data_IF_366529981173
#
_entry.id   IF_366529981173
#
_cell.length_a   1.000
_cell.length_b   1.000
_cell.length_c   1.000
_cell.angle_alpha   90.00
_cell.angle_beta   90.00
_cell.angle_gamma   90.00
#
_symmetry.space_group_name_H-M   'P 1'
#
loop_
_entity.id
_entity.type
_entity.pdbx_description
1 polymer ?
#
# COMPACT_ATOMS: atom_id res chain seq x y z
N UNK A 1 14.66 26.58 -2.73
CA UNK A 1 14.91 26.19 -1.27
C UNK A 1 13.68 25.41 -1.00
N UNK A 2 12.64 24.23 -1.28
CA UNK A 2 12.52 23.61 0.01
C UNK A 2 12.90 22.95 1.29
N UNK A 3 12.28 23.86 1.83
CA UNK A 3 12.65 23.84 3.41
C UNK A 3 11.74 22.40 4.31
N UNK A 4 12.40 21.53 4.11
CA UNK A 4 11.90 20.97 4.87
C UNK A 4 11.72 20.74 6.15
N UNK A 5 10.87 21.18 7.15
CA UNK A 5 10.59 21.84 8.54
C UNK A 5 10.41 20.37 9.64
N UNK A 6 11.79 20.06 10.32
CA UNK A 6 12.01 19.07 11.49
C UNK A 6 11.10 19.51 12.69
N UNK A 7 11.14 18.59 13.41
CA UNK A 7 10.28 18.87 14.57
C UNK A 7 11.07 19.16 15.83
N UNK A 8 11.40 19.88 16.51
CA UNK A 8 11.94 20.35 17.33
C UNK A 8 13.07 19.75 17.91
N UNK A 9 12.07 18.78 18.54
CA UNK A 9 12.81 17.64 19.47
C UNK A 9 13.60 16.78 18.85
N UNK A 10 13.42 16.63 17.63
CA UNK A 10 14.46 15.48 16.95
C UNK A 10 15.78 16.23 16.12
N UNK A 11 15.48 17.78 15.96
CA UNK A 11 16.21 18.12 15.34
C UNK A 11 16.59 18.90 16.51
N UNK A 12 17.20 19.08 17.68
CA UNK A 12 17.81 19.31 19.36
C UNK A 12 18.82 17.98 19.14
N UNK A 13 18.52 17.07 19.26
CA UNK A 13 19.34 15.75 19.13
C UNK A 13 20.37 15.38 18.10
N UNK A 14 19.45 15.87 16.62
CA UNK A 14 20.58 15.96 15.20
C UNK A 14 21.85 16.81 15.29
N UNK A 15 21.46 18.49 16.28
CA UNK A 15 22.46 19.47 16.20
C UNK A 15 23.66 18.80 17.12
N UNK A 16 23.45 17.57 18.08
CA UNK A 16 24.03 17.67 19.13
C UNK A 16 25.35 17.16 18.10
N UNK A 17 25.58 16.75 16.99
CA UNK A 17 26.83 16.11 15.93
C UNK A 17 26.51 17.58 14.67
N UNK A 18 27.42 18.39 14.45
CA UNK A 18 27.84 19.40 13.15
C UNK A 18 27.91 18.38 12.19
N UNK A 19 28.42 17.31 11.74
CA UNK A 19 28.64 16.87 10.98
C UNK A 19 27.66 16.03 10.24
N UNK A 20 26.84 15.17 10.93
CA UNK A 20 25.68 14.73 10.89
C UNK A 20 24.66 15.66 10.00
N UNK A 21 24.24 17.20 11.06
CA UNK A 21 23.66 18.04 11.19
C UNK A 21 23.83 18.31 9.70
N UNK A 22 24.84 18.95 9.35
CA UNK A 22 25.26 19.04 7.61
C UNK A 22 24.87 18.19 6.98
N UNK A 23 25.10 16.97 6.96
CA UNK A 23 24.98 15.59 6.14
C UNK A 23 23.13 15.94 5.48
N UNK A 24 22.40 15.95 6.88
CA UNK A 24 21.29 15.54 6.94
C UNK A 24 20.39 16.47 5.76
N UNK A 25 21.18 18.39 6.52
CA UNK A 25 20.31 19.26 5.72
C UNK A 25 20.35 19.56 4.65
N UNK A 26 21.83 19.26 4.04
CA UNK A 26 22.18 19.27 2.58
C UNK A 26 21.27 18.14 1.87
N UNK A 27 21.19 16.69 2.11
CA UNK A 27 20.43 16.32 1.62
C UNK A 27 18.43 16.22 1.24
N UNK A 28 18.09 17.15 2.39
CA UNK A 28 16.80 17.87 2.69
C UNK A 28 16.56 18.23 1.65
N UNK A 29 17.74 19.27 1.30
CA UNK A 29 17.47 20.72 0.30
C UNK A 29 17.61 19.68 -1.35
N UNK A 30 18.37 18.73 -1.47
CA UNK A 30 18.82 18.17 -2.59
C UNK A 30 17.65 17.49 -3.17
N UNK A 31 16.86 16.64 -2.41
CA UNK A 31 15.78 15.82 -2.33
C UNK A 31 14.48 16.32 -1.75
N UNK A 32 14.12 17.19 -1.03
CA UNK A 32 12.98 18.35 -0.83
C UNK A 32 12.81 19.00 -2.18
N UNK A 33 13.32 19.65 -3.27
CA UNK A 33 12.85 19.67 -4.25
C UNK A 33 12.65 19.28 -5.18
N UNK A 34 13.17 17.59 -5.66
CA UNK A 34 12.14 16.65 -6.18
C UNK A 34 10.72 16.21 -5.58
N UNK A 35 10.60 16.25 -4.16
CA UNK A 35 9.20 16.11 -3.42
C UNK A 35 8.56 17.74 -3.46
N UNK A 36 9.26 18.73 -3.76
CA UNK A 36 8.54 19.71 -4.19
C UNK A 36 7.91 20.19 -4.95
N UNK A 37 8.37 19.54 -6.71
CA UNK A 37 8.17 19.50 -7.54
C UNK A 37 6.26 19.05 -7.35
N UNK A 38 6.76 17.58 -6.82
CA UNK A 38 5.14 16.78 -6.48
C UNK A 38 4.88 16.43 -8.20
N UNK A 39 5.93 15.77 -8.86
CA UNK A 39 5.35 15.35 -10.09
C UNK A 39 5.07 14.34 -10.31
N UNK A 40 4.21 13.50 -9.78
CA UNK A 40 3.79 12.20 -9.37
C UNK A 40 3.75 11.86 -10.93
N UNK A 41 4.30 11.78 -11.82
CA UNK A 41 4.37 11.73 -13.51
C UNK A 41 3.53 10.05 -13.67
N UNK A 42 4.30 9.46 -12.86
CA UNK A 42 2.58 7.96 -13.33
C UNK A 42 1.57 8.25 -12.01
N UNK A 43 1.47 8.79 -11.11
CA UNK A 43 0.35 9.06 -9.98
C UNK A 43 -0.30 10.38 -10.04
N UNK A 44 -1.42 10.42 -11.47
CA UNK A 44 -1.84 11.97 -11.48
C UNK A 44 -3.45 12.01 -10.69
N UNK A 45 -3.70 10.95 -9.88
CA UNK A 45 -4.63 10.75 -9.26
C UNK A 45 -4.72 10.31 -7.40
N UNK A 46 -3.56 10.22 -7.50
CA UNK A 46 -3.34 9.74 -6.10
C UNK A 46 -3.11 10.89 -5.03
N UNK A 47 -3.22 10.93 -3.50
CA UNK A 47 -3.06 11.87 -2.57
C UNK A 47 -1.32 11.97 -2.80
N UNK A 48 -1.37 13.48 -1.62
CA UNK A 48 0.17 14.09 -1.57
C UNK A 48 1.09 12.95 -0.80
N UNK A 49 2.07 12.34 -1.81
CA UNK A 49 3.32 12.47 -1.48
C UNK A 49 4.51 13.32 -1.41
N UNK A 50 4.18 14.87 -1.74
CA UNK A 50 5.24 15.29 -1.90
C UNK A 50 5.94 16.00 -0.12
N UNK A 51 5.99 17.10 -0.05
CA UNK A 51 7.18 17.73 1.03
C UNK A 51 5.76 17.43 1.96
N UNK A 52 4.84 17.34 2.07
CA UNK A 52 3.78 17.85 3.50
C UNK A 52 3.56 16.71 4.44
N UNK A 53 3.24 15.54 3.40
CA UNK A 53 3.50 14.22 3.59
C UNK A 53 4.86 13.89 4.83
N UNK A 54 5.96 14.09 3.85
CA UNK A 54 7.03 13.90 4.79
C UNK A 54 7.19 14.74 6.24
N UNK A 55 6.82 15.57 5.99
CA UNK A 55 6.81 16.35 7.32
C UNK A 55 5.86 16.36 8.36
N UNK A 56 4.85 15.50 7.76
CA UNK A 56 4.11 14.71 8.55
C UNK A 56 4.15 13.84 9.04
N UNK A 57 5.15 12.82 8.49
CA UNK A 57 5.83 11.22 9.32
C UNK A 57 6.73 12.01 10.24
N UNK A 58 7.29 12.93 9.98
CA UNK A 58 8.45 13.59 10.73
C UNK A 58 7.64 13.79 12.47
N UNK A 59 6.43 14.74 12.08
CA UNK A 59 5.68 15.51 13.20
C UNK A 59 5.18 14.03 14.12
N UNK A 60 4.42 12.99 13.52
CA UNK A 60 3.85 12.01 13.81
C UNK A 60 4.69 10.96 14.61
N UNK A 61 6.04 10.68 13.68
CA UNK A 61 7.51 10.42 14.72
C UNK A 61 7.65 10.88 16.35
N UNK A 62 7.80 12.08 15.83
CA UNK A 62 8.28 13.02 17.10
C UNK A 62 6.96 12.69 18.14
N UNK A 63 5.75 12.56 18.06
CA UNK A 63 4.82 12.33 19.08
C UNK A 63 4.82 10.74 19.32
N UNK A 64 5.46 10.00 18.59
CA UNK A 64 4.98 8.28 18.63
C UNK A 64 5.89 8.08 19.59
N UNK A 65 7.14 8.81 19.62
CA UNK A 65 8.80 8.00 20.34
C UNK A 65 8.39 8.80 21.55
N UNK A 66 8.72 7.71 22.69
CA UNK A 66 8.79 8.51 24.63
C UNK A 66 9.46 8.98 24.47
N UNK A 67 9.44 10.13 25.87
CA UNK A 67 10.28 11.29 25.89
C UNK A 67 11.93 10.72 26.63
N UNK A 68 11.81 9.27 27.12
CA UNK A 68 12.77 8.58 27.80
C UNK A 68 13.79 8.10 26.86
N UNK A 69 12.84 7.47 25.67
CA UNK A 69 13.89 7.05 24.57
C UNK A 69 14.59 7.77 23.44
N UNK A 70 13.62 9.57 23.44
CA UNK A 70 14.22 10.71 22.49
C UNK A 70 15.54 11.32 23.76
N UNK A 71 15.63 10.56 25.04
CA UNK A 71 16.49 11.85 25.87
C UNK A 71 17.86 10.86 26.05
N UNK A 72 17.33 9.19 26.45
CA UNK A 72 18.42 8.67 27.08
C UNK A 72 18.87 7.13 26.44
N UNK A 73 17.88 7.05 24.98
CA UNK A 73 18.53 6.17 23.60
C UNK A 73 19.14 6.36 22.82
N UNK A 74 18.40 7.59 22.11
CA UNK A 74 18.40 7.39 20.45
C UNK A 74 19.72 8.35 21.02
N UNK A 75 20.26 8.41 19.39
CA UNK A 75 21.83 8.97 19.67
C UNK A 75 21.58 9.98 18.14
N UNK A 76 22.57 10.76 18.03
CA UNK A 76 22.08 11.68 17.15
C UNK A 76 22.08 11.07 15.50
N UNK A 77 23.04 9.89 15.74
CA UNK A 77 23.06 9.05 14.46
C UNK A 77 21.99 8.14 14.51
N UNK A 78 21.02 7.97 14.87
CA UNK A 78 19.76 7.26 15.07
C UNK A 78 18.89 8.04 14.66
N UNK A 79 18.99 9.54 14.84
CA UNK A 79 18.02 10.24 14.03
C UNK A 79 18.27 11.08 12.77
N UNK A 80 19.65 11.00 12.45
CA UNK A 80 19.91 11.37 11.59
C UNK A 80 19.83 10.29 10.38
N UNK A 81 19.86 9.15 10.54
CA UNK A 81 19.59 8.11 10.04
C UNK A 81 17.58 7.82 9.68
N UNK A 82 17.21 7.92 10.93
CA UNK A 82 15.47 8.01 10.64
C UNK A 82 15.13 9.38 9.85
N UNK A 83 15.49 10.42 9.52
CA UNK A 83 15.14 11.36 8.77
C UNK A 83 15.67 11.46 7.26
N UNK A 84 16.61 10.47 7.32
CA UNK A 84 17.23 10.42 5.81
C UNK A 84 16.36 9.18 5.40
N UNK A 85 15.84 7.85 5.91
CA UNK A 85 15.03 7.27 5.77
C UNK A 85 13.45 7.74 5.92
N UNK A 86 13.41 9.04 6.46
CA UNK A 86 11.99 9.34 6.20
C UNK A 86 11.69 9.95 4.34
N UNK A 87 12.65 10.78 4.43
CA UNK A 87 12.54 11.66 2.94
C UNK A 87 13.09 9.76 2.13
N UNK A 88 13.21 9.24 1.88
CA UNK A 88 13.58 8.05 0.98
C UNK A 88 12.25 7.14 0.58
N UNK A 89 11.38 7.06 1.93
CA UNK A 89 10.45 6.18 1.81
C UNK A 89 9.73 6.04 0.56
N UNK A 90 8.65 7.00 0.15
CA UNK A 90 7.70 7.47 -0.41
C UNK A 90 8.91 8.24 -1.82
N UNK A 91 9.78 8.01 -2.01
CA UNK A 91 10.71 8.82 -3.01
C UNK A 91 10.80 8.19 -4.17
N UNK A 92 10.52 6.58 -4.19
CA UNK A 92 10.47 5.85 -5.39
C UNK A 92 8.68 6.30 -6.71
N UNK A 93 8.58 7.07 -5.96
CA UNK A 93 6.50 7.45 -6.03
C UNK A 93 6.81 8.35 -7.32
N UNK A 94 8.07 9.19 -7.04
CA UNK A 94 8.35 10.54 -7.73
C UNK A 94 9.00 10.16 -8.88
N UNK A 95 9.69 8.59 -9.29
CA UNK A 95 10.09 8.29 -10.43
C UNK A 95 9.36 9.24 -11.97
N UNK A 96 10.62 9.46 -12.87
CA UNK A 96 9.96 9.58 -13.96
C UNK A 96 10.09 8.39 -15.29
N UNK A 97 9.86 8.89 -16.58
CA UNK A 97 9.68 7.92 -17.39
C UNK A 97 11.20 7.18 -17.63
N UNK A 98 12.37 8.16 -17.32
CA UNK A 98 13.74 7.88 -17.74
C UNK A 98 14.31 6.98 -16.83
N UNK A 99 13.70 7.87 -15.56
CA UNK A 99 14.59 7.29 -14.36
C UNK A 99 13.79 5.18 -14.35
N UNK A 100 12.59 5.10 -14.55
CA UNK A 100 12.06 3.94 -14.53
C UNK A 100 11.97 3.27 -15.61
N UNK A 101 13.01 3.47 -16.84
CA UNK A 101 13.59 2.99 -17.96
C UNK A 101 15.24 2.35 -17.52
N UNK A 102 15.65 3.26 -16.90
CA UNK A 102 16.84 3.28 -16.24
C UNK A 102 17.03 1.79 -14.92
N UNK A 103 15.80 1.68 -14.15
CA UNK A 103 15.85 0.75 -13.21
C UNK A 103 15.80 -0.72 -14.00
N UNK A 104 15.17 -0.44 -15.06
CA UNK A 104 14.68 -1.28 -15.67
C UNK A 104 15.88 -1.94 -16.96
N UNK A 105 16.92 -1.19 -17.10
CA UNK A 105 18.10 -1.42 -17.80
C UNK A 105 19.19 -2.27 -17.42
N UNK A 106 18.75 -2.22 -16.17
CA UNK A 106 19.78 -3.15 -15.03
C UNK A 106 20.87 -2.55 -14.64
N UNK A 107 22.35 -3.02 -14.00
CA UNK A 107 23.42 -2.57 -13.66
C UNK A 107 23.14 -2.20 -12.12
N UNK A 108 23.28 -0.56 -12.28
CA UNK A 108 23.92 -0.52 -10.66
C UNK A 108 22.61 -0.76 -9.75
N UNK A 109 21.46 0.19 -10.57
CA UNK A 109 20.26 -0.34 -9.58
C UNK A 109 19.25 -1.81 -9.50
N UNK A 110 20.13 -3.06 -10.07
CA UNK A 110 19.69 -4.07 -10.10
C UNK A 110 20.94 -5.29 -9.03
N UNK A 111 21.41 -4.25 -7.75
CA UNK A 111 21.73 -5.70 -7.11
C UNK A 111 21.20 -6.14 -6.31
N UNK A 112 20.65 -7.20 -6.43
CA UNK A 112 20.07 -7.99 -6.20
C UNK A 112 20.55 -8.40 -4.43
N UNK A 113 19.95 -8.20 -3.56
CA UNK A 113 20.19 -8.73 -1.56
C UNK A 113 19.18 -9.80 -2.02
N UNK A 114 19.76 -11.31 -2.29
CA UNK A 114 19.03 -12.70 -2.35
C UNK A 114 18.27 -12.99 -0.94
N UNK A 115 17.97 -12.57 -0.02
CA UNK A 115 17.52 -12.34 0.89
C UNK A 115 16.34 -11.60 0.91
N UNK A 116 16.29 -10.76 0.34
CA UNK A 116 14.97 -9.40 0.35
C UNK A 116 14.30 -9.22 -1.31
N UNK A 117 15.27 -9.84 -2.29
CA UNK A 117 14.67 -9.84 -3.87
C UNK A 117 15.86 -10.70 -4.65
N UNK A 118 15.01 -11.41 -5.31
CA UNK A 118 15.51 -12.45 -6.13
C UNK A 118 15.45 -12.25 -7.67
N UNK A 119 14.59 -11.24 -7.95
CA UNK A 119 14.60 -10.92 -9.49
C UNK A 119 15.19 -9.72 -10.16
N UNK A 120 15.65 -9.79 -10.88
CA UNK A 120 16.03 -8.52 -11.56
C UNK A 120 14.73 -7.16 -12.20
N UNK A 121 14.71 -6.39 -12.12
CA UNK A 121 13.81 -5.28 -12.38
C UNK A 121 13.40 -5.71 -13.95
N UNK A 122 13.61 -6.32 -14.79
CA UNK A 122 13.40 -6.82 -16.19
C UNK A 122 12.85 -7.65 -16.34
N UNK A 123 12.85 -8.55 -14.91
CA UNK A 123 12.02 -9.94 -15.11
C UNK A 123 10.91 -9.61 -13.94
N UNK A 124 11.20 -8.87 -13.07
CA UNK A 124 9.85 -8.58 -12.19
C UNK A 124 9.01 -7.86 -13.38
N UNK A 125 9.24 -7.08 -14.23
CA UNK A 125 8.24 -6.87 -15.24
C UNK A 125 8.33 -6.94 -16.10
N UNK A 126 9.23 -8.04 -16.68
CA UNK A 126 7.47 -9.45 -17.60
C UNK A 126 6.92 -9.99 -16.69
N UNK A 127 6.97 -10.54 -15.45
CA UNK A 127 6.03 -11.33 -14.63
C UNK A 127 4.90 -10.15 -14.72
N UNK A 128 5.32 -9.40 -14.14
CA UNK A 128 4.25 -8.25 -13.81
C UNK A 128 3.02 -7.99 -15.25
N UNK A 129 4.06 -7.48 -16.18
CA UNK A 129 3.34 -7.65 -17.49
C UNK A 129 2.16 -8.62 -18.20
N UNK A 130 2.77 -10.02 -17.55
CA UNK A 130 2.09 -10.95 -17.70
C UNK A 130 1.00 -11.45 -16.97
N UNK A 131 1.02 -11.06 -15.84
CA UNK A 131 0.22 -10.54 -14.32
C UNK A 131 -0.70 -9.90 -15.36
N UNK A 132 -0.73 -8.68 -15.60
CA UNK A 132 -1.51 -7.65 -15.79
C UNK A 132 -2.48 -7.68 -17.28
N UNK A 133 -1.84 -8.86 -18.14
CA UNK A 133 -2.79 -9.03 -19.31
C UNK A 133 -3.53 -10.53 -19.13
N UNK A 134 -3.62 -10.71 -17.88
CA UNK A 134 -4.62 -11.74 -16.55
C UNK A 134 -5.61 -11.34 -16.15
N UNK A 135 -5.80 -9.62 -15.85
CA UNK A 135 -6.27 -9.23 -14.73
C UNK A 135 -8.01 -9.37 -15.29
N UNK A 136 -8.90 -10.09 -14.51
CA UNK A 136 -10.27 -10.04 -13.95
C UNK A 136 -10.99 -8.45 -14.80
N UNK A 137 -12.58 -8.60 -15.10
CA UNK A 137 -12.59 -7.59 -15.26
C UNK A 137 -13.00 -6.42 -14.03
N UNK A 138 -13.09 -7.11 -12.82
CA UNK A 138 -13.21 -6.22 -11.96
C UNK A 138 -11.92 -5.41 -11.42
N UNK A 139 -10.74 -6.23 -11.69
CA UNK A 139 -9.69 -5.64 -11.54
C UNK A 139 -9.02 -4.48 -12.43
N UNK A 140 -9.42 -4.40 -13.76
CA UNK A 140 -9.57 -4.10 -14.64
C UNK A 140 -10.28 -2.61 -14.09
N UNK A 141 -11.41 -2.72 -13.97
CA UNK A 141 -12.52 -1.30 -13.60
C UNK A 141 -11.60 -1.14 -12.20
N UNK A 142 -11.90 -1.45 -11.52
CA UNK A 142 -11.08 -1.07 -10.34
C UNK A 142 -9.99 0.14 -10.25
N UNK A 143 -8.51 -0.29 -11.36
CA UNK A 143 -7.63 0.24 -11.37
C UNK A 143 -7.62 1.42 -12.50
N UNK A 144 -7.94 0.87 -13.66
CA UNK A 144 -8.40 1.93 -14.88
C UNK A 144 -9.64 2.59 -14.60
N UNK A 145 -10.99 2.32 -14.46
CA UNK A 145 -12.57 2.66 -14.46
C UNK A 145 -13.30 2.10 -15.98
N UNK A 146 -12.14 1.05 -16.49
CA UNK A 146 -13.20 0.53 -17.30
C UNK A 146 -12.36 -1.08 -17.88
N UNK A 147 -13.56 -2.07 -17.98
CA UNK A 147 -13.75 -3.52 -18.47
C UNK A 147 -12.77 -3.82 -19.66
N UNK A 148 -13.20 -3.04 -20.95
CA UNK A 148 -12.68 -2.99 -22.35
C UNK A 148 -11.13 -2.28 -22.67
N UNK A 149 -10.13 -2.96 -21.48
CA UNK A 149 -9.28 -1.93 -21.79
C UNK A 149 -7.82 -3.39 -22.14
N UNK A 150 -6.91 -2.81 -23.49
CA UNK A 150 -6.01 -3.70 -24.33
C UNK A 150 -4.73 -3.21 -23.19
N UNK A 151 -3.96 -4.35 -22.11
CA UNK A 151 -2.92 -3.94 -21.95
C UNK A 151 -1.75 -4.21 -23.28
N UNK A 152 -1.09 -2.79 -23.12
CA UNK A 152 0.49 -2.70 -24.08
C UNK A 152 1.06 -2.93 -23.02
N UNK A 153 2.10 -3.19 -23.97
CA UNK A 153 3.76 -3.04 -22.84
C UNK A 153 4.60 -1.55 -23.89
N UNK A 154 4.36 -0.32 -22.58
CA UNK A 154 4.30 0.90 -22.74
C UNK A 154 6.05 1.16 -23.17
N UNK A 155 7.04 0.24 -23.01
CA UNK A 155 8.35 0.17 -23.04
C UNK A 155 8.70 0.57 -24.48
N UNK A 156 8.03 -0.04 -25.56
CA UNK A 156 7.88 -0.06 -26.56
C UNK A 156 7.81 1.53 -27.09
N UNK A 157 7.11 2.34 -26.72
CA UNK A 157 6.16 3.32 -27.00
C UNK A 157 7.25 4.64 -27.37
N UNK A 158 7.39 5.94 -27.58
CA UNK A 158 8.08 6.58 -27.64
C UNK A 158 7.21 7.69 -26.62
N UNK A 159 8.03 8.70 -25.63
CA UNK A 159 7.11 8.76 -24.45
C UNK A 159 6.45 9.98 -24.55
N UNK A 160 6.06 10.30 -26.03
CA UNK A 160 4.66 11.26 -26.46
C UNK A 160 3.34 10.51 -26.93
N UNK A 161 3.69 9.24 -26.25
CA UNK A 161 3.01 8.44 -26.95
C UNK A 161 2.25 7.37 -25.67
N UNK A 162 2.88 7.54 -24.63
CA UNK A 162 1.86 7.33 -23.19
C UNK A 162 0.95 7.53 -23.27
N UNK A 163 -0.60 6.96 -22.69
CA UNK A 163 -1.45 7.49 -22.29
C UNK A 163 -1.83 7.19 -20.80
N UNK A 164 -3.04 7.82 -20.41
CA UNK A 164 -3.02 7.85 -18.81
C UNK A 164 -2.92 6.17 -18.64
N UNK A 165 -3.49 5.30 -19.29
CA UNK A 165 -3.55 3.66 -18.94
C UNK A 165 -2.58 3.07 -18.67
N UNK A 166 -1.24 3.39 -19.81
CA UNK A 166 0.29 3.36 -19.74
C UNK A 166 0.95 3.75 -18.54
N UNK A 167 0.52 5.23 -17.63
CA UNK A 167 0.54 5.68 -16.67
C UNK A 167 0.13 4.62 -15.51
N UNK A 168 -1.10 4.57 -15.40
CA UNK A 168 -1.32 3.87 -13.90
C UNK A 168 -1.16 2.35 -14.07
N UNK A 169 -0.23 1.27 -15.00
CA UNK A 169 -0.17 0.21 -15.92
C UNK A 169 1.36 0.36 -14.41
N UNK A 170 1.98 1.28 -15.42
CA UNK A 170 3.06 1.54 -14.70
C UNK A 170 3.52 2.31 -13.53
N UNK A 171 2.78 3.31 -12.81
CA UNK A 171 2.91 4.14 -11.47
C UNK A 171 1.95 3.20 -10.45
N UNK A 172 0.66 3.24 -10.91
CA UNK A 172 -0.65 3.03 -10.13
C UNK A 172 -0.22 1.56 -9.41
N UNK A 173 0.45 0.69 -10.09
CA UNK A 173 0.55 -0.91 -9.96
C UNK A 173 2.34 -1.15 -9.68
N UNK A 174 2.44 -1.08 -10.77
CA UNK A 174 4.15 -2.08 -10.45
C UNK A 174 5.54 -0.81 -9.66
N UNK A 175 5.36 0.52 -9.69
CA UNK A 175 5.86 1.46 -9.13
C UNK A 175 5.48 1.35 -7.58
N UNK A 176 3.92 1.59 -7.33
CA UNK A 176 3.76 1.25 -6.03
C UNK A 176 3.83 0.08 -5.60
N UNK A 177 4.22 -1.22 -6.21
CA UNK A 177 4.29 -2.33 -5.53
C UNK A 177 5.81 -2.43 -5.09
N UNK A 178 6.92 -1.75 -5.44
CA UNK A 178 7.84 -2.19 -5.59
C UNK A 178 8.53 -0.18 -4.83
N UNK A 179 8.02 0.14 -4.81
CA UNK A 179 8.48 1.57 -4.29
C UNK A 179 9.85 1.92 -3.13
N UNK A 180 9.00 0.74 -1.93
CA UNK A 180 10.17 0.71 -1.16
C UNK A 180 11.26 -0.14 -1.44
N UNK A 181 11.29 -1.25 -2.44
CA UNK A 181 12.66 -1.74 -2.36
C UNK A 181 13.31 -0.46 -3.26
N UNK A 182 12.76 0.23 -4.47
CA UNK A 182 13.48 1.78 -5.21
C UNK A 182 14.11 2.42 -4.23
N UNK A 183 13.46 2.74 -3.07
CA UNK A 183 13.62 3.76 -1.66
C UNK A 183 15.25 3.16 -1.25
N UNK A 184 15.19 1.99 -1.24
CA UNK A 184 16.60 0.90 -0.68
C UNK A 184 17.74 1.03 -1.95
N UNK A 185 17.52 1.01 -2.83
CA UNK A 185 18.23 1.51 -3.99
C UNK A 185 18.86 2.50 -4.44
N UNK A 186 17.72 3.45 -4.28
CA UNK A 186 18.01 4.97 -4.42
C UNK A 186 18.79 5.50 -3.09
N UNK A 187 18.70 5.17 -2.05
CA UNK A 187 20.24 5.09 -1.06
C UNK A 187 21.42 5.25 -1.56
N UNK A 188 21.50 3.74 -2.21
CA UNK A 188 22.81 3.22 -2.31
C UNK A 188 23.48 4.00 -3.75
N UNK A 189 22.82 4.00 -4.50
CA UNK A 189 22.60 4.46 -5.73
C UNK A 189 22.57 5.57 -6.35
N UNK A 190 22.40 6.81 -5.26
CA UNK A 190 21.61 7.86 -5.63
C UNK A 190 20.29 7.92 -7.01
N UNK A 191 19.50 9.01 -6.88
CA UNK A 191 18.25 9.48 -8.03
C UNK A 191 18.15 9.31 -9.00
N UNK A 192 17.60 8.25 -9.93
CA UNK A 192 17.98 8.32 -11.48
C UNK A 192 17.46 9.55 -11.98
N UNK A 193 18.34 10.36 -13.17
CA UNK A 193 18.04 11.15 -13.84
C UNK A 193 18.20 11.32 -14.86
N UNK A 194 18.06 12.22 -15.72
CA UNK A 194 18.39 12.34 -17.26
C UNK A 194 19.90 12.35 -17.86
N UNK A 195 20.28 11.98 -18.78
CA UNK A 195 22.04 12.12 -19.21
C UNK A 195 22.97 11.43 -18.30
N UNK A 196 22.12 10.27 -17.45
CA UNK A 196 23.17 9.83 -16.57
C UNK A 196 23.68 11.02 -15.45
N UNK A 197 23.20 12.05 -15.45
CA UNK A 197 23.75 12.29 -13.84
C UNK A 197 22.56 12.37 -12.10
N UNK A 198 22.97 11.19 -12.23
CA UNK A 198 22.11 10.87 -10.80
C UNK A 198 22.67 12.19 -9.48
N UNK A 199 21.41 12.37 -8.86
CA UNK A 199 21.83 13.06 -7.62
C UNK A 199 21.90 12.28 -6.67
N UNK A 200 23.02 12.40 -5.56
CA UNK A 200 23.83 11.19 -4.90
C UNK A 200 22.89 11.36 -3.84
N UNK A 201 22.69 10.76 -3.17
CA UNK A 201 21.85 10.63 -1.80
C UNK A 201 23.46 10.55 -0.33
N UNK A 202 22.85 11.54 0.51
CA UNK A 202 23.54 11.47 1.43
C UNK A 202 25.54 11.20 1.37
N UNK A 203 25.90 12.11 0.38
CA UNK A 203 26.93 11.46 -0.53
C UNK A 203 28.31 10.96 0.31
N UNK A 204 28.38 12.10 1.89
CA UNK A 204 29.56 12.17 2.88
C UNK A 204 29.50 10.33 3.53
N UNK A 205 28.46 10.03 3.94
CA UNK A 205 28.17 8.60 4.60
C UNK A 205 29.07 7.48 3.22
N UNK A 206 28.93 6.01 4.62
CA UNK A 206 29.62 4.66 3.94
C UNK A 206 28.18 4.08 3.40
N UNK A 207 28.99 2.97 2.48
CA UNK A 207 27.68 2.09 1.80
C UNK A 207 27.18 1.47 2.73
N UNK A 208 27.54 1.09 3.89
CA UNK A 208 26.68 0.20 4.57
C UNK A 208 26.38 1.06 5.89
N UNK A 209 26.28 2.51 5.73
CA UNK A 209 25.24 3.22 5.90
C UNK A 209 24.38 3.59 5.69
N UNK A 210 24.72 3.89 4.45
CA UNK A 210 23.49 3.78 2.85
C UNK A 210 22.35 2.61 2.78
N UNK A 211 22.93 1.32 3.09
CA UNK A 211 22.24 0.41 2.96
C UNK A 211 21.07 0.16 4.22
N UNK A 212 21.57 0.72 5.65
CA UNK A 212 20.91 0.50 6.42
C UNK A 212 19.80 1.24 6.28
N UNK A 213 20.28 3.00 5.58
CA UNK A 213 19.23 3.81 6.08
C UNK A 213 18.05 3.48 4.66
N UNK A 214 18.21 3.00 3.74
CA UNK A 214 17.59 2.17 2.78
C UNK A 214 16.36 1.45 3.17
N UNK A 215 17.54 0.07 4.43
CA UNK A 215 16.61 -0.57 4.75
C UNK A 215 15.59 -0.54 5.66
N UNK A 216 15.96 0.73 6.50
CA UNK A 216 14.75 1.36 7.37
C UNK A 216 13.35 1.55 6.30
N UNK A 217 13.81 2.69 5.34
CA UNK A 217 13.44 3.23 4.31
C UNK A 217 12.10 2.10 3.88
N UNK A 218 13.13 0.80 3.30
CA UNK A 218 11.96 -0.19 2.52
C UNK A 218 11.41 -1.05 3.47
N UNK A 219 11.59 -1.06 4.83
CA UNK A 219 10.79 -1.64 5.67
C UNK A 219 9.17 -1.25 5.56
N UNK A 220 9.12 -0.47 5.08
CA UNK A 220 7.65 0.31 5.17
C UNK A 220 6.58 -0.38 4.43
N UNK A 221 6.89 -0.92 2.98
CA UNK A 221 6.25 -2.17 2.61
C UNK A 221 6.37 -3.27 2.33
N UNK A 222 7.37 -3.92 3.98
CA UNK A 222 7.93 -5.44 3.90
C UNK A 222 7.27 -5.57 4.81
N UNK A 223 7.24 -7.04 5.20
CA UNK A 223 7.20 -7.62 6.69
C UNK A 223 8.25 -7.90 7.56
N UNK A 224 7.87 -6.71 8.43
CA UNK A 224 9.14 -6.62 9.03
C UNK A 224 9.89 -7.67 9.91
N UNK A 225 9.36 -8.55 10.21
CA UNK A 225 9.92 -9.92 10.60
C UNK A 225 10.86 -10.44 10.08
N UNK A 226 10.69 -10.37 8.14
CA UNK A 226 11.84 -10.73 7.60
C UNK A 226 12.78 -9.60 7.21
N UNK A 227 12.49 -8.55 7.77
CA UNK A 227 13.40 -7.29 8.03
C UNK A 227 14.65 -7.22 9.45
N UNK A 228 13.70 -8.09 9.80
CA UNK A 228 15.00 -8.03 11.27
C UNK A 228 15.34 -9.68 11.14
N UNK A 229 14.73 -10.59 10.67
CA UNK A 229 15.29 -12.16 10.41
C UNK A 229 16.77 -11.26 9.33
N UNK A 230 16.55 -10.73 8.25
CA UNK A 230 17.78 -9.94 7.14
C UNK A 230 18.45 -9.39 8.38
N UNK A 231 18.04 -8.47 9.23
CA UNK A 231 19.70 -7.79 10.08
C UNK A 231 20.01 -8.76 10.39
N UNK A 232 19.39 -10.08 11.49
CA UNK A 232 20.22 -11.12 12.49
C UNK A 232 20.86 -12.26 11.17
N UNK A 233 20.58 -12.00 10.20
CA UNK A 233 21.04 -13.06 8.82
C UNK A 233 22.92 -12.27 8.66
N UNK A 234 22.62 -10.72 8.71
CA UNK A 234 23.95 -9.92 8.17
C UNK A 234 24.53 -9.61 9.27
N UNK A 235 24.06 -9.23 10.42
CA UNK A 235 24.85 -8.26 11.39
C UNK A 235 24.93 -9.32 12.54
N UNK A 236 24.18 -10.53 12.54
CA UNK A 236 24.21 -11.58 13.79
C UNK A 236 24.03 -11.14 15.32
N UNK A 237 24.95 -10.86 15.95
CA UNK A 237 24.85 -10.62 17.67
C UNK A 237 24.36 -9.18 17.71
N UNK A 238 24.99 -8.64 16.97
CA UNK A 238 24.53 -7.00 16.43
C UNK A 238 23.17 -6.54 16.31
N UNK A 239 22.35 -7.72 15.46
CA UNK A 239 20.84 -7.28 14.98
C UNK A 239 20.11 -5.92 15.63
N UNK A 240 20.24 -6.02 17.12
CA UNK A 240 19.38 -5.18 17.86
C UNK A 240 19.99 -3.46 17.42
N UNK A 241 21.30 -3.10 17.31
CA UNK A 241 21.86 -1.88 17.76
C UNK A 241 22.91 -1.97 16.07
N UNK A 242 22.90 -2.59 14.78
CA UNK A 242 23.63 -2.77 13.83
C UNK A 242 24.20 -1.00 13.82
N UNK A 243 25.78 -1.48 13.37
CA UNK A 243 26.47 0.17 13.43
C UNK A 243 26.23 0.98 14.53
N UNK A 244 25.48 0.74 15.41
CA UNK A 244 24.98 1.49 16.81
C UNK A 244 24.04 2.20 16.61
N UNK A 245 22.86 1.54 15.64
CA UNK A 245 21.93 2.45 15.43
C UNK A 245 20.76 1.27 15.79
N UNK A 246 19.50 1.72 16.46
CA UNK A 246 18.68 1.29 16.79
C UNK A 246 17.23 0.65 15.35
N UNK A 247 18.08 0.23 14.13
CA UNK A 247 17.36 -0.04 13.04
C UNK A 247 15.75 -0.40 13.45
N UNK A 248 15.65 -1.57 14.10
CA UNK A 248 14.37 -2.50 14.08
C UNK A 248 13.22 -1.72 15.06
N UNK A 249 13.88 -0.49 15.92
CA UNK A 249 12.92 0.32 15.97
C UNK A 249 12.61 1.71 15.11
N UNK A 250 13.81 1.96 14.70
CA UNK A 250 13.39 3.08 13.41
C UNK A 250 12.88 2.62 12.55
N UNK A 251 12.70 1.49 12.17
CA UNK A 251 11.43 0.84 11.21
C UNK A 251 9.94 0.86 11.58
N UNK A 252 9.82 0.38 13.05
CA UNK A 252 8.45 0.58 13.08
C UNK A 252 8.26 2.01 13.63
N UNK A 253 9.21 3.26 14.36
CA UNK A 253 8.97 4.32 13.83
C UNK A 253 8.15 4.71 12.61
N UNK A 254 9.22 4.82 11.66
CA UNK A 254 8.53 5.30 10.11
C UNK A 254 7.08 4.17 9.68
N UNK A 255 7.06 3.01 9.97
CA UNK A 255 5.61 2.02 9.94
C UNK A 255 4.22 2.60 10.40
N UNK A 256 4.64 3.11 11.28
CA UNK A 256 3.60 3.40 12.71
C UNK A 256 2.79 4.81 11.95
N UNK A 257 4.35 5.50 12.04
CA UNK A 257 3.92 7.01 11.99
C UNK A 257 3.41 7.33 10.14
N UNK A 258 3.97 6.73 9.37
CA UNK A 258 3.03 6.82 8.00
C UNK A 258 1.73 6.17 7.94
N UNK A 259 1.23 4.78 8.52
CA UNK A 259 -0.06 4.09 9.05
C UNK A 259 -0.88 5.38 9.75
N UNK A 260 -0.13 5.91 10.56
CA UNK A 260 -1.27 7.07 11.04
C UNK A 260 -1.52 8.48 10.28
N UNK A 261 -0.75 8.47 9.24
CA UNK A 261 -1.15 9.47 8.48
C UNK A 261 -2.76 9.18 7.79
N UNK A 262 -3.67 9.37 8.89
CA UNK A 262 -5.11 9.23 8.23
C UNK A 262 -5.77 10.18 8.60
N UNK A 263 -5.22 11.41 9.04
CA UNK A 263 -5.90 12.56 9.27
C UNK A 263 -6.19 13.05 7.39
N UNK A 264 -7.98 14.14 8.02
CA UNK A 264 -8.59 14.66 6.77
C UNK A 264 -7.20 15.90 6.25
N UNK A 265 -6.09 16.32 6.84
CA UNK A 265 -5.13 17.07 5.88
C UNK A 265 -4.92 16.57 4.79
N UNK A 266 -4.66 15.21 4.42
CA UNK A 266 -3.81 14.73 2.93
C UNK A 266 -4.46 15.21 2.03
N UNK A 267 -6.45 15.63 2.29
CA UNK A 267 -7.16 16.08 0.92
C UNK A 267 -7.40 17.26 1.11
N UNK A 268 -7.54 18.24 0.25
CA UNK A 268 -8.48 19.41 -0.04
C UNK A 268 -9.53 19.23 -0.04
N UNK A 269 -10.55 19.26 0.21
CA UNK A 269 -11.97 19.41 -0.29
C UNK A 269 -12.61 20.42 -1.25
N UNK A 270 -11.52 21.28 -1.95
CA UNK A 270 -11.56 22.33 -2.98
C UNK A 270 -11.54 21.54 -4.14
N UNK A 271 -9.65 20.87 -3.91
CA UNK A 271 -9.23 20.04 -5.31
C UNK A 271 -9.91 18.95 -5.44
N UNK A 272 -10.99 18.35 -4.88
CA UNK A 272 -11.79 16.85 -4.88
C UNK A 272 -12.99 17.54 -5.67
N UNK A 273 -13.07 18.59 -5.31
CA UNK A 273 -14.51 19.10 -6.09
C UNK A 273 -14.32 19.46 -7.91
N UNK A 274 -13.22 19.50 -7.71
CA UNK A 274 -12.35 19.66 -9.33
C UNK A 274 -11.43 18.81 -9.80
N UNK A 275 -11.42 17.39 -9.22
CA UNK A 275 -10.46 16.05 -10.08
C UNK A 275 -11.79 15.95 -10.20
N UNK A 276 -11.51 15.03 -11.51
CA UNK A 276 -12.85 14.15 -12.01
C UNK A 276 -11.17 12.83 -11.96
N UNK A 277 -11.56 11.65 -11.28
CA UNK A 277 -11.00 10.64 -10.97
C UNK A 277 -11.96 9.59 -11.95
N UNK A 278 -10.57 9.13 -12.46
CA UNK A 278 -11.19 7.76 -13.50
C UNK A 278 -10.56 6.29 -12.95
N UNK A 279 -9.97 6.76 -11.83
CA UNK A 279 -9.63 4.80 -10.87
C UNK A 279 -10.49 5.18 -9.85
N UNK A 280 -11.26 4.58 -9.63
CA UNK A 280 -12.19 3.96 -8.25
C UNK A 280 -11.46 3.96 -7.26
N UNK A 281 -10.27 3.67 -7.27
CA UNK A 281 -9.33 3.14 -6.38
C UNK A 281 -8.71 4.18 -5.57
N UNK A 282 -8.82 5.30 -6.30
CA UNK A 282 -7.79 7.04 -5.83
C UNK A 282 -8.97 7.56 -5.39
N UNK A 283 -10.62 7.23 -5.89
CA UNK A 283 -11.71 8.06 -5.60
C UNK A 283 -12.08 7.91 -4.30
N UNK A 284 -11.97 6.24 -3.85
CA UNK A 284 -11.92 5.86 -2.94
C UNK A 284 -11.13 6.07 -1.46
N UNK A 285 -9.96 5.85 -1.80
CA UNK A 285 -8.93 6.72 -0.90
C UNK A 285 -8.97 8.05 -0.42
N UNK A 286 -9.37 8.72 -1.57
CA UNK A 286 -9.59 9.83 -1.27
C UNK A 286 -10.61 10.53 0.01
N UNK A 287 -11.93 10.01 -0.47
CA UNK A 287 -13.04 9.67 0.21
C UNK A 287 -13.05 9.35 1.87
N UNK A 288 -12.09 8.21 2.20
CA UNK A 288 -11.64 8.02 2.99
C UNK A 288 -11.02 8.65 4.58
N UNK A 289 -9.86 9.40 3.71
CA UNK A 289 -9.67 10.45 4.18
C UNK A 289 -10.66 11.54 4.94
N UNK A 290 -11.53 11.93 4.19
CA UNK A 290 -12.64 12.95 4.14
C UNK A 290 -13.74 12.24 5.20
N UNK A 291 -14.00 10.79 5.80
CA UNK A 291 -14.90 10.50 6.33
C UNK A 291 -14.41 10.77 8.25
N UNK A 292 -13.02 11.08 8.21
CA UNK A 292 -12.33 11.27 9.81
C UNK A 292 -12.32 12.83 10.02
N UNK A 293 -13.18 12.15 11.29
CA UNK A 293 -13.30 13.85 11.84
C UNK A 293 -12.50 14.42 12.62
N UNK A 294 -11.71 13.68 13.97
CA UNK A 294 -10.38 14.31 14.27
C UNK A 294 -10.38 13.03 15.25
N UNK A 295 -8.77 13.09 15.55
CA UNK A 295 -7.90 11.79 16.38
C UNK A 295 -7.80 12.40 17.44
N UNK A 296 -8.06 11.63 18.66
CA UNK A 296 -7.84 12.14 20.06
C UNK A 296 -6.51 11.71 20.46
N UNK A 297 -5.32 11.56 20.66
CA UNK A 297 -3.87 11.12 21.43
C UNK A 297 -3.94 11.43 23.08
N UNK A 298 -4.86 12.32 23.27
CA UNK A 298 -5.15 12.63 24.97
C UNK A 298 -5.68 12.15 25.93
N UNK A 299 -6.27 11.24 25.36
CA UNK A 299 -7.58 10.18 26.11
C UNK A 299 -7.01 9.63 27.68
N UNK A 300 -7.66 10.53 28.53
CA UNK A 300 -6.86 10.59 30.14
C UNK A 300 -7.41 9.36 30.59
N UNK A 301 -8.04 8.25 30.51
CA UNK A 301 -8.30 7.01 30.60
C UNK A 301 -7.05 5.94 30.22
N UNK A 302 -6.47 6.50 29.17
CA UNK A 302 -5.81 5.40 28.65
C UNK A 302 -4.34 5.88 27.76
N UNK A 303 -3.08 6.19 28.56
CA UNK A 303 -2.45 7.20 27.86
C UNK A 303 -1.45 6.14 26.60
N UNK A 304 -1.72 5.10 26.37
CA UNK A 304 -1.16 4.37 25.31
C UNK A 304 -2.55 4.06 24.09
N UNK A 305 -3.39 4.88 24.08
CA UNK A 305 -4.26 5.06 22.89
C UNK A 305 -4.42 6.00 22.63
N UNK A 306 -4.93 5.69 20.97
CA UNK A 306 -5.66 6.59 20.09
C UNK A 306 -7.31 6.55 19.92
N UNK A 307 -7.27 7.57 19.84
CA UNK A 307 -8.75 7.29 19.77
C UNK A 307 -9.82 8.20 18.05
N UNK A 308 -9.97 7.45 17.25
CA UNK A 308 -10.51 7.87 16.12
C UNK A 308 -11.90 8.02 15.55
N UNK A 309 -12.41 9.27 15.91
CA UNK A 309 -13.75 9.33 15.35
C UNK A 309 -13.62 9.66 14.12
N UNK A 310 -14.84 9.03 13.31
CA UNK A 310 -15.13 8.81 11.63
C UNK A 310 -16.82 8.90 11.17
N UNK A 311 -17.13 9.31 10.65
CA UNK A 311 -18.64 9.30 10.07
C UNK A 311 -18.64 8.78 8.55
N UNK A 312 -18.82 7.00 8.30
CA UNK A 312 -19.00 7.30 7.38
C UNK A 312 -20.02 6.95 6.81
N UNK A 313 -19.97 7.27 4.99
CA UNK A 313 -21.61 7.49 4.33
C UNK A 313 -22.36 6.49 4.17
N UNK A 314 -21.72 5.48 4.22
CA UNK A 314 -22.33 3.93 3.63
C UNK A 314 -21.43 2.91 3.95
N UNK A 315 -22.14 1.63 3.90
CA UNK A 315 -21.49 0.63 4.53
C UNK A 315 -19.91 0.19 3.99
N UNK A 316 -19.93 0.86 2.90
CA UNK A 316 -18.70 0.04 2.26
C UNK A 316 -17.71 1.45 2.68
N UNK A 317 -17.60 2.35 2.97
CA UNK A 317 -16.67 3.32 3.41
C UNK A 317 -16.63 2.98 4.50
N UNK A 318 -17.42 2.60 5.50
CA UNK A 318 -17.45 1.84 7.06
C UNK A 318 -16.83 0.51 6.99
N UNK A 319 -16.96 -0.30 6.04
CA UNK A 319 -16.00 -1.83 5.89
C UNK A 319 -14.69 -1.32 5.77
N UNK A 320 -14.36 -0.22 4.55
CA UNK A 320 -13.03 -0.11 4.38
C UNK A 320 -12.07 0.65 5.42
N UNK A 321 -12.96 1.59 6.26
CA UNK A 321 -12.27 2.24 7.65
C UNK A 321 -11.83 1.48 8.77
N UNK A 322 -13.13 0.36 8.71
CA UNK A 322 -12.33 -0.78 10.22
C UNK A 322 -11.68 -1.62 9.52
N UNK A 323 -11.54 -1.76 8.41
CA UNK A 323 -10.27 -2.94 7.88
C UNK A 323 -9.09 -1.72 7.96
N UNK A 324 -9.33 -0.82 7.51
CA UNK A 324 -7.97 0.12 7.87
C UNK A 324 -7.32 0.51 9.16
N UNK A 325 -8.27 0.34 9.98
CA UNK A 325 -8.45 0.57 11.74
C UNK A 325 -7.78 -0.73 12.65
N UNK A 326 -8.09 -1.65 11.81
CA UNK A 326 -7.56 -3.02 12.35
C UNK A 326 -6.80 -3.38 11.11
N UNK A 327 -6.31 -3.14 10.15
CA UNK A 327 -4.79 -2.98 10.21
C UNK A 327 -3.87 -2.06 10.86
N UNK A 328 -3.79 -0.99 10.95
CA UNK A 328 -2.93 -0.23 12.04
C UNK A 328 -3.16 -0.59 13.29
N UNK A 329 -4.09 -1.31 13.84
CA UNK A 329 -3.93 -2.33 14.81
C UNK A 329 -2.79 -3.34 14.90
N UNK A 330 -2.97 -4.36 13.93
CA UNK A 330 -2.05 -5.54 13.49
C UNK A 330 -0.40 -4.69 13.73
N UNK A 331 -0.91 -3.72 12.51
CA UNK A 331 0.91 -2.96 12.80
C UNK A 331 1.79 -2.95 14.34
N UNK A 332 0.62 -2.23 15.07
CA UNK A 332 0.93 -2.15 16.61
C UNK A 332 1.16 -3.53 17.46
N UNK A 333 0.55 -4.33 17.01
CA UNK A 333 0.41 -5.87 17.96
C UNK A 333 1.50 -6.29 17.25
N UNK A 334 2.29 -6.34 15.73
CA UNK A 334 3.34 -6.52 15.27
C UNK A 334 5.03 -6.00 15.84
N UNK A 335 4.73 -4.66 15.60
CA UNK A 335 5.81 -3.80 16.66
C UNK A 335 6.13 -3.74 17.76
N UNK A 336 4.87 -4.07 18.73
CA UNK A 336 5.11 -4.49 20.01
C UNK A 336 5.70 -5.80 20.23
N UNK A 337 5.01 -6.43 19.46
CA UNK A 337 6.03 -8.10 19.84
C UNK A 337 7.62 -8.16 19.44
N UNK A 338 7.49 -7.56 17.66
CA UNK A 338 9.22 -7.24 17.67
C UNK A 338 10.29 -6.75 18.88
N UNK A 339 9.52 -5.66 19.39
CA UNK A 339 10.29 -4.38 20.84
C UNK A 339 10.33 -5.13 21.90
N UNK A 340 9.19 -6.38 22.08
CA UNK A 340 9.34 -7.16 23.04
C UNK A 340 10.75 -8.35 23.20
N UNK A 341 10.34 -8.73 21.92
CA UNK A 341 11.34 -9.73 21.92
C UNK A 341 12.94 -9.15 21.29
N UNK A 342 13.32 -8.44 21.06
CA UNK A 342 14.37 -7.29 20.46
C UNK A 342 15.30 -7.12 22.04
N UNK A 343 14.48 -6.45 22.35
CA UNK A 343 14.87 -5.25 23.55
C UNK A 343 14.13 -5.78 25.49
N UNK A 344 13.45 -6.47 25.13
CA UNK A 344 12.70 -6.96 26.21
C UNK A 344 13.26 -7.40 28.02
N UNK A 345 14.73 -7.74 27.28
CA UNK A 345 15.57 -7.81 28.00
C UNK A 345 16.38 -6.90 28.82
N UNK A 346 16.33 -5.36 28.12
CA UNK A 346 17.51 -4.52 28.80
C UNK A 346 16.43 -3.76 29.52
N UNK A 347 17.44 -2.90 30.44
CA UNK A 347 16.25 -2.02 31.56
C UNK A 347 16.28 -0.81 30.60
N UNK A 348 17.56 -0.64 29.73
CA UNK A 348 17.07 0.74 28.64
C UNK A 348 16.43 0.34 27.87
N UNK A 349 15.19 0.38 27.22
CA UNK A 349 14.73 0.03 25.93
C UNK A 349 14.16 0.98 25.22
N UNK A 350 13.82 1.05 23.79
CA UNK A 350 13.54 2.09 23.07
C UNK A 350 12.04 1.69 22.73
N UNK A 351 10.98 2.71 23.43
CA UNK A 351 9.39 2.45 23.79
C UNK A 351 8.96 3.88 23.06
N UNK A 352 7.43 3.19 22.10
CA UNK A 352 6.69 3.81 21.42
C UNK A 352 5.62 4.35 22.54
N UNK A 353 4.93 5.46 22.43
CA UNK A 353 3.83 5.59 23.60
C UNK A 353 2.74 4.99 23.17
N UNK A 354 2.18 4.64 22.05
CA UNK A 354 1.00 4.17 21.57
C UNK A 354 1.00 2.41 21.09
N UNK A 355 0.13 1.83 22.08
CA UNK A 355 -0.33 0.46 22.03
C UNK A 355 -1.43 0.12 21.41
N UNK A 356 -2.59 0.99 21.22
CA UNK A 356 -3.84 0.73 20.82
C UNK A 356 -4.56 1.74 20.24
N UNK A 357 -5.49 1.26 19.31
CA UNK A 357 -6.09 2.28 18.09
C UNK A 357 -7.57 1.79 18.54
N UNK A 358 -8.76 2.62 18.60
CA UNK A 358 -10.20 2.29 19.09
C UNK A 358 -10.82 3.33 18.04
N UNK A 359 -12.02 3.31 17.95
CA UNK A 359 -12.96 4.00 16.62
C UNK A 359 -14.32 4.30 17.67
N UNK A 360 -14.72 4.99 17.30
CA UNK A 360 -16.71 5.55 16.96
C UNK A 360 -17.85 4.08 16.75
N UNK A 361 -16.53 3.78 15.57
CA UNK A 361 -17.01 2.26 14.72
C UNK A 361 -17.28 1.38 15.17
N UNK A 362 -16.37 0.96 16.45
CA UNK A 362 -16.21 -0.09 17.20
C UNK A 362 -17.71 -0.13 18.46
N UNK A 363 -18.78 0.91 18.26
CA UNK A 363 -19.71 1.05 19.21
C UNK A 363 -21.07 0.56 18.63
N UNK A 364 -21.17 -0.33 19.66
CA UNK A 364 -22.67 -0.82 19.12
C UNK A 364 -23.91 0.12 18.90
N UNK A 365 -23.64 1.23 19.49
CA UNK A 365 -25.19 2.10 19.40
C UNK A 365 -24.61 3.23 17.90
N UNK A 366 -23.55 3.82 17.91
CA UNK A 366 -23.38 4.17 16.85
C UNK A 366 -23.50 3.45 15.62
N UNK A 367 -23.45 2.24 15.54
CA UNK A 367 -24.31 1.38 14.37
C UNK A 367 -25.46 1.37 14.49
N UNK A 368 -26.05 0.98 15.45
CA UNK A 368 -27.54 1.40 15.30
C UNK A 368 -28.43 2.72 15.34
N UNK A 369 -27.60 3.35 15.02
CA UNK A 369 -28.11 4.73 14.18
C UNK A 369 -27.79 5.25 12.72
N UNK A 370 -27.16 4.19 12.59
CA UNK A 370 -26.89 4.47 10.89
C UNK A 370 -27.80 4.05 10.07
N UNK A 371 -27.87 4.58 9.01
CA UNK A 371 -28.90 4.30 7.88
C UNK A 371 -28.49 3.23 6.94
N UNK A 372 -26.92 2.32 7.31
CA UNK A 372 -26.77 1.11 6.18
C UNK A 372 -26.31 0.07 7.68
N UNK A 373 -26.53 -1.21 6.85
CA UNK A 373 -25.99 -2.36 7.61
C UNK A 373 -24.01 -2.47 7.69
N UNK A 374 -23.97 -2.45 8.77
CA UNK A 374 -22.20 -2.39 8.98
C UNK A 374 -21.99 -3.83 8.89
N UNK A 375 -22.08 -5.07 8.28
CA UNK A 375 -21.72 -6.19 8.07
C UNK A 375 -21.37 -6.93 6.82
N UNK A 376 -20.25 -7.11 6.95
CA UNK A 376 -19.69 -7.94 5.35
C UNK A 376 -20.25 -9.40 5.41
N UNK A 377 -20.90 -8.96 3.88
CA UNK A 377 -21.64 -10.03 3.40
C UNK A 377 -21.16 -10.14 1.90
N UNK A 378 -20.55 -11.29 1.66
CA UNK A 378 -19.83 -11.74 0.23
C UNK A 378 -20.04 -13.23 -0.06
N UNK A 379 -20.77 -13.13 -1.71
CA UNK A 379 -20.47 -14.22 -2.03
C UNK A 379 -19.06 -14.25 -2.88
N UNK A 380 -18.68 -15.21 -2.68
CA UNK A 380 -16.83 -15.47 -3.49
C UNK A 380 -17.08 -16.42 -4.60
N UNK A 381 -17.63 -16.35 -5.64
CA UNK A 381 -17.37 -16.93 -7.43
C UNK A 381 -15.97 -17.07 -7.45
N UNK A 382 -15.36 -17.70 -8.17
CA UNK A 382 -13.63 -17.37 -9.20
C UNK A 382 -14.51 -17.45 -10.50
N UNK A 383 -14.05 -15.77 -10.66
CA UNK A 383 -14.44 -15.66 -12.51
C UNK A 383 -14.25 -16.46 -12.89
N UNK A 384 -13.16 -17.15 -13.11
CA UNK A 384 -12.20 -18.35 -13.48
C UNK A 384 -12.86 -19.48 -13.87
N UNK A 385 -14.39 -19.47 -13.49
CA UNK A 385 -15.01 -21.01 -13.39
C UNK A 385 -15.73 -19.93 -14.56
N UNK A 386 -16.47 -18.70 -14.63
CA UNK A 386 -17.44 -18.01 -15.48
C UNK A 386 -16.34 -18.15 -16.97
N UNK A 387 -15.27 -18.25 -17.16
CA UNK A 387 -14.29 -18.37 -18.39
C UNK A 387 -14.50 -19.71 -19.02
N UNK A 388 -14.54 -20.62 -17.92
CA UNK A 388 -14.68 -22.15 -18.17
C UNK A 388 -16.39 -22.24 -18.92
N UNK A 389 -16.99 -21.71 -18.31
CA UNK A 389 -18.07 -21.48 -19.74
C UNK A 389 -18.22 -21.33 -20.78
N UNK A 390 -17.42 -20.20 -21.15
CA UNK A 390 -17.32 -19.57 -22.31
C UNK A 390 -16.43 -20.42 -23.46
N UNK A 391 -15.65 -21.70 -23.37
CA UNK A 391 -15.82 -22.53 -24.33
C UNK A 391 -16.87 -23.71 -24.05
N UNK A 392 -17.19 -24.30 -24.86
CA UNK A 392 -18.28 -25.42 -24.87
C UNK A 392 -17.79 -26.30 -23.59
N UNK A 393 -18.39 -26.59 -22.46
CA UNK A 393 -17.99 -26.83 -21.12
C UNK A 393 -18.49 -28.44 -21.09
N UNK A 394 -18.45 -28.94 -22.53
CA UNK A 394 -18.85 -30.27 -22.67
C UNK A 394 -17.96 -30.55 -23.87
N UNK A 395 -16.94 -29.78 -24.40
CA UNK A 395 -16.11 -30.36 -25.76
C UNK A 395 -16.85 -30.43 -26.95
N UNK A 396 -17.95 -29.61 -27.46
CA UNK A 396 -18.53 -29.21 -28.36
C UNK A 396 -19.86 -30.53 -28.59
N UNK A 397 -19.89 -30.92 -27.55
CA UNK A 397 -21.11 -31.87 -27.16
C UNK A 397 -22.44 -31.50 -26.59
N UNK A 398 -23.59 -30.78 -27.61
CA UNK A 398 -24.73 -30.17 -26.64
C UNK A 398 -25.68 -30.90 -25.87
N UNK A 399 -25.68 -32.55 -26.11
CA UNK A 399 -25.88 -33.22 -25.10
C UNK A 399 -26.07 -33.53 -24.00
N UNK A 400 -24.74 -33.02 -23.19
CA UNK A 400 -24.43 -32.26 -22.08
C UNK A 400 -25.39 -31.25 -21.62
N UNK A 401 -24.94 -30.49 -22.38
CA UNK A 401 -26.07 -29.08 -21.97
C UNK A 401 -27.07 -29.06 -21.40
N UNK A 402 -27.58 -30.21 -22.79
CA UNK A 402 -29.50 -30.16 -22.33
C UNK A 402 -29.64 -31.37 -21.20
N UNK A 403 -28.66 -31.79 -21.35
CA UNK A 403 -28.93 -32.88 -19.92
C UNK A 403 -28.85 -32.21 -18.75
N UNK A 404 -28.11 -31.30 -18.59
CA UNK A 404 -27.95 -30.80 -17.14
C UNK A 404 -28.67 -29.19 -17.23
N UNK A 405 -29.00 -28.86 -18.43
CA UNK A 405 -30.49 -28.29 -18.19
C UNK A 405 -31.66 -28.48 -17.82
N UNK A 406 -32.17 -29.88 -18.25
CA UNK A 406 -33.30 -30.61 -18.10
C UNK A 406 -32.62 -31.00 -16.46
N UNK A 407 -31.75 -31.85 -15.79
CA UNK A 407 -31.96 -31.50 -14.57
C UNK A 407 -31.65 -30.25 -13.87
N UNK A 408 -30.82 -29.67 -14.19
CA UNK A 408 -31.63 -28.25 -13.42
C UNK A 408 -33.21 -27.38 -13.22
N UNK A 409 -33.61 -28.33 -14.43
CA UNK A 409 -35.33 -27.93 -14.30
C UNK A 409 -35.64 -28.61 -13.59
N UNK A 410 -35.64 -29.95 -13.55
CA UNK A 410 -36.03 -31.24 -12.38
C UNK A 410 -35.81 -30.87 -11.49
N UNK A 411 -34.66 -30.65 -10.97
CA UNK A 411 -33.63 -29.96 -9.51
C UNK A 411 -34.51 -29.08 -8.94
N UNK A 412 -34.70 -28.11 -9.49
CA UNK A 412 -35.57 -26.71 -9.01
C UNK A 412 -37.08 -26.99 -8.83
N UNK A 413 -37.82 -27.96 -9.97
CA UNK A 413 -39.06 -28.83 -9.34
C UNK A 413 -39.07 -29.42 -8.16
N UNK A 414 -37.93 -29.99 -7.99
CA UNK A 414 -37.97 -30.81 -6.38
C UNK A 414 -37.41 -29.78 -5.33
N UNK A 415 -36.99 -28.90 -5.24
CA UNK A 415 -36.66 -28.37 -4.58
C UNK A 415 -38.21 -27.46 -3.90
N UNK A 416 -38.32 -26.76 -4.89
CA UNK A 416 -39.76 -26.17 -4.74
C UNK A 416 -40.54 -26.89 -4.06
N UNK A 417 -41.13 -28.24 -4.48
CA UNK A 417 -42.42 -28.87 -3.98
C UNK A 417 -41.80 -29.28 -2.55
N UNK A 418 -40.34 -29.48 -2.03
CA UNK A 418 -39.67 -29.53 -0.54
C UNK A 418 -39.72 -28.29 0.21
N UNK A 419 -39.78 -27.43 -0.09
CA UNK A 419 -39.60 -25.40 0.43
C UNK A 419 -41.27 -25.49 0.57
N UNK A 420 -42.61 -25.77 -0.49
CA UNK A 420 -43.81 -25.68 -0.42
C UNK A 420 -44.45 -26.31 0.14
N UNK A 421 -43.87 -27.45 1.04
CA UNK A 421 -44.85 -28.89 1.69
C UNK A 421 -46.14 -28.69 1.44
N UNK A 422 -46.47 -29.26 0.37
CA UNK A 422 -48.01 -29.12 -0.12
C UNK A 422 -48.75 -29.20 0.40
N UNK A 423 -49.63 -28.03 0.17
CA UNK A 423 -50.85 -27.74 0.24
C UNK A 423 -51.21 -27.34 -0.96
N UNK A 424 -51.19 -27.13 -1.79
CA UNK A 424 -51.64 -27.08 -3.46
C UNK A 424 -51.49 -28.19 -4.48
N UNK A 425 -52.83 -28.21 -5.44
CA UNK A 425 -52.18 -28.95 -6.99
C UNK A 425 -51.55 -28.59 -7.56
N UNK A 426 -49.92 -28.76 -7.53
CA UNK A 426 -48.60 -28.29 -8.33
C UNK A 426 -48.16 -29.89 -9.14
N UNK A 427 -48.09 -29.92 -10.36
CA UNK A 427 -47.73 -30.95 -11.35
C UNK A 427 -46.69 -30.32 -11.71
N UNK A 428 -45.59 -30.76 -11.25
CA UNK A 428 -44.40 -30.16 -11.62
C UNK A 428 -43.86 -30.61 -13.48
N UNK A 429 -44.22 -29.59 -14.35
CA UNK A 429 -43.67 -30.11 -15.80
C UNK A 429 -42.75 -29.13 -16.26
N UNK A 430 -41.94 -30.10 -17.05
CA UNK A 430 -40.62 -29.80 -17.59
C UNK A 430 -41.36 -29.41 -18.90
N UNK A 431 -41.38 -28.52 -19.86
CA UNK A 431 -41.39 -28.53 -21.36
C UNK A 431 -39.71 -28.32 -21.92
N UNK A 432 -39.81 -29.20 -22.86
CA UNK A 432 -38.84 -28.78 -23.63
C UNK A 432 -38.78 -28.72 -25.25
N UNK A 433 -38.89 -27.47 -25.80
CA UNK A 433 -38.81 -27.21 -27.33
C UNK A 433 -37.71 -26.81 -27.98
N UNK A 434 -38.17 -27.61 -29.13
CA UNK A 434 -36.67 -27.49 -30.23
C UNK A 434 -36.96 -26.32 -31.52
N UNK A 435 -36.37 -25.16 -31.06
CA UNK A 435 -36.67 -24.04 -31.93
C UNK A 435 -35.76 -24.06 -33.50
N UNK A 436 -35.75 -24.43 -34.56
CA UNK A 436 -35.16 -24.46 -35.62
C UNK A 436 -35.49 -22.84 -36.37
N UNK A 437 -33.90 -21.94 -36.44
CA UNK A 437 -33.55 -20.94 -36.99
C UNK A 437 -33.47 -21.26 -38.61
N UNK A 438 -33.66 -20.29 -38.92
CA UNK A 438 -33.53 -20.39 -41.04
C UNK A 438 -32.83 -21.02 -41.18
N UNK A 439 -31.56 -21.14 -40.79
CA UNK A 439 -30.40 -21.62 -41.01
C UNK A 439 -29.76 -22.87 -40.65
N UNK A 440 -31.01 -23.62 -40.45
CA UNK A 440 -30.71 -25.43 -40.06
C UNK A 440 -30.20 -25.42 -38.76
N UNK A 441 -30.28 -24.26 -37.63
CA UNK A 441 -29.27 -24.60 -36.36
C UNK A 441 -30.47 -24.25 -35.60
N UNK A 442 -30.64 -25.43 -34.46
CA UNK A 442 -31.72 -25.95 -33.50
C UNK A 442 -31.50 -24.73 -32.01
N UNK A 443 -31.88 -24.46 -31.47
CA UNK A 443 -31.99 -23.37 -30.38
C UNK A 443 -32.91 -24.37 -29.35
N UNK A 444 -32.94 -24.54 -28.28
CA UNK A 444 -33.25 -25.50 -27.13
C UNK A 444 -33.55 -24.71 -26.05
#
# INVERSE_FOLDING_TARGET
>A
MANIIIPESLNSLLQKDQRLDGIVKKTLSDFGEILKENNLFFFEEYTDHGLEHIQNVLHGSSKLVSDDTLENILTSDDIAFYILSVILHDIGMHLTLDGFKILLSGGEYDNLTPELSELSWENLWQNYLSEAKRFSGKQLISIFGNEDIEIRNPLILKAGELNGNDRKLIGGEFIRRHHPRIAHEIAINGFPSLEKNKIPFASELNIKQLDLIGLIARSHGMNLRKCVEFLENKHGNSRRIPLGIHASYLMILLRISDYLQIDSSRVSKIVMKTKTFESPISELEHNSHLAIDFIDDKYQDDPERIHVSAAPKDSFMYLKLKKLFKSIQTEFDISWAVLGELYGNLENKPLIKFRRISSNLDDLNYIKEQTYIGDYISFKANDDITKLLIGPLYGNHPKYGIRELIQNSVDACNERSEIENFNLDYSAEVNIEIIENANGKFLL
#
